data_IF_450635810384
#
_entry.id   IF_450635810384
#
_cell.length_a   1.000
_cell.length_b   1.000
_cell.length_c   1.000
_cell.angle_alpha   90.00
_cell.angle_beta   90.00
_cell.angle_gamma   90.00
#
_symmetry.space_group_name_H-M   'P 1'
#
loop_
_entity.id
_entity.type
_entity.pdbx_description
1 polymer ?
#
# COMPACT_ATOMS: atom_id res chain seq x y z
N UNK A 1 13.29 7.32 -4.04
CA UNK A 1 12.60 6.85 -3.05
C UNK A 1 11.14 5.54 -3.61
N UNK A 2 11.22 4.56 -3.54
CA UNK A 2 10.00 3.66 -4.23
C UNK A 2 9.03 3.65 -3.35
N UNK A 3 7.79 3.34 -3.90
CA UNK A 3 6.75 3.51 -3.43
C UNK A 3 6.07 1.92 -3.70
N UNK A 4 5.46 1.33 -2.49
CA UNK A 4 4.77 -0.36 -2.62
C UNK A 4 3.27 0.15 -2.25
N UNK A 5 2.49 -0.87 -2.51
CA UNK A 5 0.80 -0.98 -2.32
C UNK A 5 0.80 -2.56 -1.44
N UNK A 6 0.52 -2.56 -0.62
CA UNK A 6 -0.12 -3.57 0.02
C UNK A 6 -1.33 -3.77 -0.40
N UNK A 7 -1.44 -5.18 -1.30
CA UNK A 7 -2.12 -5.95 -1.95
C UNK A 7 -3.13 -6.47 -0.98
N UNK A 8 -2.52 -7.72 -0.07
CA UNK A 8 -3.53 -8.63 0.63
C UNK A 8 -1.75 -8.85 1.79
N UNK A 9 -2.38 -9.80 2.71
CA UNK A 9 -1.46 -10.80 3.65
C UNK A 9 -1.67 -11.79 3.54
N UNK A 10 -0.48 -12.75 3.28
CA UNK A 10 -0.76 -14.13 2.84
C UNK A 10 0.03 -14.84 3.40
N UNK A 11 -0.36 -15.69 4.94
CA UNK A 11 0.92 -16.11 5.97
C UNK A 11 1.53 -15.39 6.66
N UNK A 12 2.82 -15.40 6.41
CA UNK A 12 3.73 -14.66 6.89
C UNK A 12 4.33 -13.54 6.27
N UNK A 13 3.58 -13.30 5.06
CA UNK A 13 4.16 -12.38 4.03
C UNK A 13 2.84 -11.13 3.47
N UNK A 14 3.32 -9.94 3.16
CA UNK A 14 2.78 -9.03 3.19
C UNK A 14 2.88 -8.91 1.35
N UNK A 15 1.78 -9.50 0.33
CA UNK A 15 2.10 -9.12 -1.01
C UNK A 15 1.79 -7.71 -1.86
N UNK A 16 2.68 -6.93 -1.79
CA UNK A 16 2.89 -5.45 -2.47
C UNK A 16 3.16 -5.83 -3.60
N UNK A 17 2.46 -4.20 -3.95
CA UNK A 17 2.83 -4.18 -5.55
C UNK A 17 3.31 -2.91 -6.21
N UNK A 18 4.30 -2.70 -6.88
CA UNK A 18 5.08 -1.58 -6.90
C UNK A 18 3.97 -0.60 -8.60
N UNK A 19 4.86 0.17 -8.68
CA UNK A 19 4.12 1.10 -9.97
C UNK A 19 3.97 0.55 -11.56
N UNK A 20 5.14 -0.39 -11.66
CA UNK A 20 4.89 -1.45 -12.52
C UNK A 20 4.61 -2.56 -12.53
N UNK A 21 3.64 -2.86 -11.44
CA UNK A 21 2.89 -3.93 -11.44
C UNK A 21 3.73 -5.36 -11.08
N UNK A 22 4.55 -5.19 -10.47
CA UNK A 22 5.33 -6.15 -9.93
C UNK A 22 5.10 -6.63 -8.59
N UNK A 23 4.82 -7.97 -8.45
CA UNK A 23 4.86 -8.09 -6.91
C UNK A 23 6.08 -9.03 -6.51
N UNK A 24 5.75 -8.02 -5.46
CA UNK A 24 6.73 -8.42 -4.12
C UNK A 24 6.46 -9.35 -3.14
N UNK A 25 6.86 -10.04 -1.76
CA UNK A 25 6.71 -10.75 -0.71
C UNK A 25 7.56 -10.28 0.13
N UNK A 26 6.93 -9.63 1.10
CA UNK A 26 7.87 -8.45 2.11
C UNK A 26 7.28 -9.54 3.90
N UNK A 27 8.28 -9.66 4.36
CA UNK A 27 7.98 -10.51 5.63
C UNK A 27 7.49 -9.47 6.58
N UNK A 28 6.11 -9.87 7.22
CA UNK A 28 5.20 -9.00 8.09
C UNK A 28 5.96 -8.06 9.12
N UNK A 29 7.04 -9.01 9.31
CA UNK A 29 8.08 -8.06 10.58
C UNK A 29 8.76 -6.87 10.31
N UNK A 30 8.54 -7.06 8.93
CA UNK A 30 9.60 -5.66 8.21
C UNK A 30 8.45 -3.73 8.00
N UNK A 31 7.94 -4.14 7.65
CA UNK A 31 6.57 -3.01 7.57
C UNK A 31 5.92 -2.64 9.19
N UNK A 32 5.87 -1.42 8.99
CA UNK A 32 5.52 -0.85 10.59
C UNK A 32 3.78 -1.68 10.89
N UNK A 33 3.15 -1.60 12.28
CA UNK A 33 2.38 -2.55 12.81
C UNK A 33 1.05 -1.78 11.88
N UNK A 34 0.97 -0.49 11.99
CA UNK A 34 -0.21 0.20 11.38
C UNK A 34 -0.52 -0.37 10.14
N UNK A 35 0.80 -0.84 9.51
CA UNK A 35 0.24 -1.29 8.08
C UNK A 35 -0.82 -2.36 7.68
N UNK A 36 -1.49 -2.02 6.99
CA UNK A 36 -2.78 -3.31 5.93
C UNK A 36 -2.90 -3.12 5.30
N UNK A 37 -3.36 -4.20 4.49
CA UNK A 37 -4.16 -4.21 2.93
C UNK A 37 -4.37 -2.48 2.45
N UNK A 38 -3.96 -2.06 1.60
CA UNK A 38 -4.53 -0.91 0.59
C UNK A 38 -3.77 0.47 0.91
N UNK A 39 -2.95 0.24 2.22
CA UNK A 39 -2.16 1.24 2.58
C UNK A 39 -0.59 1.13 1.86
N UNK A 40 -0.18 2.47 1.35
CA UNK A 40 1.25 3.10 0.87
C UNK A 40 2.37 2.92 1.46
N UNK A 41 3.48 1.81 1.45
CA UNK A 41 4.84 2.02 1.93
C UNK A 41 5.57 2.56 1.02
N UNK A 42 6.36 3.31 1.72
CA UNK A 42 7.97 3.86 1.02
C UNK A 42 8.98 3.15 1.27
N UNK A 43 9.99 2.55 0.59
CA UNK A 43 10.84 2.19 0.65
C UNK A 43 12.10 3.49 0.46
N UNK A 44 12.41 3.57 1.47
CA UNK A 44 14.00 4.78 1.65
C UNK A 44 15.30 4.25 0.84
N UNK A 45 16.37 5.40 0.89
CA UNK A 45 17.58 5.05 0.17
C UNK A 45 18.20 3.96 1.11
N UNK A 46 18.35 4.01 2.56
CA UNK A 46 18.49 3.62 3.52
C UNK A 46 17.78 1.97 3.11
N UNK A 47 17.17 1.95 2.68
CA UNK A 47 16.30 0.41 2.22
C UNK A 47 15.24 0.21 3.60
N UNK A 48 14.94 1.34 4.39
CA UNK A 48 13.69 1.21 5.48
C UNK A 48 12.21 1.55 4.87
N UNK A 49 11.40 0.60 5.40
CA UNK A 49 9.49 0.67 5.09
C UNK A 49 9.17 1.40 6.01
N UNK A 50 8.19 2.48 5.46
CA UNK A 50 7.78 3.49 6.29
C UNK A 50 6.28 3.53 5.75
N UNK A 51 5.38 4.01 6.50
CA UNK A 51 4.12 3.75 6.27
C UNK A 51 4.10 5.60 5.74
N UNK A 52 3.65 5.36 4.50
CA UNK A 52 2.74 6.54 3.63
C UNK A 52 1.31 7.01 4.22
N UNK A 53 1.24 7.75 4.80
CA UNK A 53 -0.08 7.76 5.83
C UNK A 53 -0.82 8.89 4.57
N UNK A 54 -0.05 9.89 3.95
CA UNK A 54 -0.55 10.83 2.84
C UNK A 54 -1.27 9.93 1.72
N UNK A 55 -0.06 9.43 1.02
CA UNK A 55 -0.68 8.90 -0.47
C UNK A 55 -1.70 7.77 0.13
N UNK A 56 -1.40 7.04 1.25
CA UNK A 56 -3.00 6.24 1.70
C UNK A 56 -3.90 6.69 2.04
N UNK A 57 -4.08 7.65 2.48
CA UNK A 57 -5.46 8.44 2.40
C UNK A 57 -5.99 9.34 0.97
N UNK A 58 -4.65 10.04 0.10
CA UNK A 58 -5.46 10.59 -1.04
C UNK A 58 -5.99 9.39 -1.69
N UNK A 59 -5.07 7.76 -2.05
CA UNK A 59 -5.36 6.61 -2.25
C UNK A 59 -6.87 6.21 -1.74
N UNK A 60 -7.42 6.25 -0.72
CA UNK A 60 -8.66 6.00 -0.49
C UNK A 60 -9.67 6.59 -0.53
N UNK A 61 -9.03 8.32 -1.00
CA UNK A 61 -10.22 9.27 -1.62
C UNK A 61 -10.67 8.90 -2.63
N UNK A 62 -9.61 8.94 -3.61
CA UNK A 62 -9.66 8.55 -4.92
C UNK A 62 -10.62 7.36 -5.04
N UNK A 63 -10.54 6.32 -4.28
CA UNK A 63 -11.42 5.03 -4.43
C UNK A 63 -12.95 5.71 -3.81
N UNK A 64 -12.80 5.85 -3.43
CA UNK A 64 -14.19 6.58 -2.48
C UNK A 64 -15.00 7.48 -3.30
N UNK A 65 -14.14 8.40 -4.11
CA UNK A 65 -15.09 8.91 -5.66
C UNK A 65 -15.40 8.78 -6.43
N UNK A 66 -14.54 7.58 -7.26
CA UNK A 66 -14.77 6.41 -7.91
C UNK A 66 -16.25 5.88 -7.51
N UNK A 67 -16.24 5.09 -6.39
CA UNK A 67 -17.90 4.51 -5.61
C UNK A 67 -18.60 5.31 -5.91
N UNK A 68 -18.54 6.61 -5.38
CA UNK A 68 -19.93 7.45 -5.57
C UNK A 68 -20.43 7.38 -6.75
N UNK A 69 -19.51 7.96 -8.12
CA UNK A 69 -19.73 8.03 -9.24
C UNK A 69 -20.49 7.13 -9.92
N UNK A 70 -20.03 5.39 -9.65
CA UNK A 70 -20.78 4.43 -9.70
C UNK A 70 -21.77 4.61 -9.20
N UNK A 71 -22.41 4.74 -8.43
CA UNK A 71 -23.61 4.62 -7.49
C UNK A 71 -24.29 5.60 -7.39
N UNK A 72 -24.71 6.43 -8.20
CA UNK A 72 -25.39 7.59 -8.52
C UNK A 72 -24.97 8.85 -8.23
N UNK A 73 -23.86 9.02 -8.62
CA UNK A 73 -23.68 10.00 -8.11
C UNK A 73 -24.06 11.78 -8.49
#
# INVERSE_FOLDING_TARGET
>A
MKQLVIDRFEGKYAICEDSEQKYFAIELSEPPKEAKPGCVLQITDEGELRLDEEETQRRRQRILDKQRRAFGG
#
